data_IF_937721797085
#
_entry.id   IF_937721797085
#
_cell.length_a   1.000
_cell.length_b   1.000
_cell.length_c   1.000
_cell.angle_alpha   90.00
_cell.angle_beta   90.00
_cell.angle_gamma   90.00
#
_symmetry.space_group_name_H-M   'P 1'
#
loop_
_entity.id
_entity.type
_entity.pdbx_description
1 polymer ?
#
# COMPACT_ATOMS: atom_id res chain seq x y z
N UNK A 1 19.64 2.47 0.58
CA UNK A 1 20.21 3.58 0.63
C UNK A 1 21.61 3.12 1.68
N UNK A 2 21.79 2.47 2.26
CA UNK A 2 23.38 2.45 3.07
C UNK A 2 24.31 1.96 2.16
N UNK A 3 23.94 1.37 0.93
CA UNK A 3 25.21 1.32 0.22
C UNK A 3 25.19 2.17 -0.84
N UNK A 4 24.61 3.24 -1.07
CA UNK A 4 24.88 4.41 -2.20
C UNK A 4 26.23 5.09 -1.78
N UNK A 5 27.34 5.34 -1.90
CA UNK A 5 28.47 6.28 -1.98
C UNK A 5 27.70 7.91 -1.96
N UNK A 6 29.04 8.56 -1.35
CA UNK A 6 28.81 9.92 -1.18
C UNK A 6 28.43 10.71 -2.80
N UNK A 7 28.93 9.97 -4.12
CA UNK A 7 28.95 10.85 -5.03
C UNK A 7 27.67 10.13 -5.72
N UNK A 8 26.86 9.09 -5.31
CA UNK A 8 25.45 8.60 -5.78
C UNK A 8 24.59 9.55 -5.33
N UNK A 9 25.00 9.95 -4.28
CA UNK A 9 23.81 10.45 -3.47
C UNK A 9 23.85 12.18 -3.71
N UNK A 10 25.15 12.60 -4.25
CA UNK A 10 24.83 13.89 -5.10
C UNK A 10 24.67 13.92 -5.94
N UNK A 11 24.55 12.81 -6.85
CA UNK A 11 24.03 12.37 -8.58
C UNK A 11 22.32 12.41 -8.07
N UNK A 12 21.93 11.97 -6.96
CA UNK A 12 20.44 11.78 -6.69
C UNK A 12 19.84 13.16 -6.21
N UNK A 13 20.74 13.85 -4.99
CA UNK A 13 20.11 15.17 -4.87
C UNK A 13 19.70 16.04 -5.86
N UNK A 14 20.55 16.18 -6.95
CA UNK A 14 21.28 16.97 -7.98
C UNK A 14 19.96 16.55 -9.09
N UNK A 15 19.44 15.28 -9.00
CA UNK A 15 18.27 15.03 -10.14
C UNK A 15 17.05 15.44 -9.24
N UNK A 16 16.74 15.05 -7.66
CA UNK A 16 15.97 15.81 -7.16
C UNK A 16 15.50 17.19 -7.23
N UNK A 17 16.76 17.71 -7.00
CA UNK A 17 16.55 19.40 -6.83
C UNK A 17 16.29 19.75 -8.65
N UNK A 18 16.81 19.50 -9.64
CA UNK A 18 15.68 19.57 -10.82
C UNK A 18 14.40 19.25 -11.45
N UNK A 19 14.23 18.92 -10.63
CA UNK A 19 12.89 18.39 -10.40
C UNK A 19 11.91 19.87 -9.44
N UNK A 20 12.18 20.44 -8.88
CA UNK A 20 12.14 21.43 -8.25
C UNK A 20 11.22 22.42 -8.83
N UNK A 21 9.88 22.75 -8.86
CA UNK A 21 9.36 23.77 -9.57
C UNK A 21 8.83 23.43 -10.82
N UNK A 22 9.35 21.87 -10.73
CA UNK A 22 8.24 21.09 -12.23
C UNK A 22 6.93 21.03 -11.80
N UNK A 23 6.16 21.03 -13.32
CA UNK A 23 4.88 20.80 -13.06
C UNK A 23 4.50 18.78 -13.90
N UNK A 24 4.15 18.38 -13.20
CA UNK A 24 3.65 17.13 -13.44
C UNK A 24 2.01 17.36 -13.95
N UNK A 25 2.08 17.08 -15.20
CA UNK A 25 0.53 16.89 -15.75
C UNK A 25 0.12 15.85 -15.62
N UNK A 26 -1.07 15.43 -15.19
CA UNK A 26 -2.17 14.20 -15.13
C UNK A 26 -2.61 14.04 -16.71
N UNK A 27 -3.08 15.41 -17.58
CA UNK A 27 -3.33 15.42 -18.67
C UNK A 27 -3.59 16.93 -19.36
N UNK A 28 -3.87 16.63 -20.59
CA UNK A 28 -3.60 17.90 -21.13
C UNK A 28 -4.60 19.04 -20.78
N UNK A 29 -5.41 19.03 -20.11
CA UNK A 29 -7.04 19.65 -19.55
C UNK A 29 -6.95 19.95 -17.87
N UNK A 30 -6.00 18.68 -17.24
CA UNK A 30 -6.15 19.15 -15.99
C UNK A 30 -4.92 19.78 -15.29
N UNK A 31 -5.46 20.44 -13.92
CA UNK A 31 -3.92 21.55 -13.61
C UNK A 31 -3.08 20.77 -12.70
N UNK A 32 -1.89 21.06 -13.28
CA UNK A 32 -0.55 20.45 -13.14
C UNK A 32 -0.43 20.27 -11.26
N UNK A 33 0.12 18.89 -10.70
CA UNK A 33 0.95 19.20 -9.45
C UNK A 33 1.90 20.32 -9.44
N UNK A 34 2.49 21.36 -8.86
CA UNK A 34 4.22 21.49 -9.01
C UNK A 34 4.40 20.97 -7.90
N UNK A 35 5.73 20.78 -7.91
CA UNK A 35 6.80 20.22 -7.01
C UNK A 35 7.22 21.51 -6.40
N UNK A 36 7.03 20.75 -5.23
CA UNK A 36 8.12 22.35 -3.97
C UNK A 36 9.54 22.06 -4.49
N UNK A 37 10.17 22.35 -3.43
CA UNK A 37 11.54 22.30 -3.35
C UNK A 37 11.74 21.37 -2.65
N UNK A 38 12.96 20.36 -2.48
CA UNK A 38 13.32 19.18 -2.32
C UNK A 38 13.50 19.66 -0.47
N UNK A 39 12.98 19.21 0.38
CA UNK A 39 13.41 19.00 1.61
C UNK A 39 14.29 17.53 2.04
N UNK A 40 15.73 18.33 1.82
CA UNK A 40 16.40 16.98 2.24
C UNK A 40 16.46 16.36 3.75
N UNK A 41 16.54 15.25 3.69
CA UNK A 41 16.10 15.09 5.53
C UNK A 41 16.36 13.10 5.22
N UNK A 42 16.78 12.83 6.45
CA UNK A 42 17.06 11.28 6.44
C UNK A 42 15.78 10.96 6.97
N UNK A 43 15.03 10.48 5.93
CA UNK A 43 14.07 9.60 6.00
C UNK A 43 13.80 8.22 7.29
N UNK A 44 14.81 8.06 8.06
CA UNK A 44 15.07 7.05 8.69
C UNK A 44 14.17 7.20 9.98
N UNK A 45 13.96 8.31 10.45
CA UNK A 45 12.84 8.67 11.78
C UNK A 45 11.34 8.25 10.81
N UNK A 46 10.65 8.61 9.71
CA UNK A 46 9.75 7.55 9.28
C UNK A 46 9.75 6.76 9.49
N UNK A 47 10.78 5.55 9.33
CA UNK A 47 10.83 4.14 8.88
C UNK A 47 11.62 3.64 10.51
N UNK A 48 12.11 4.23 11.32
CA UNK A 48 12.85 4.21 12.68
C UNK A 48 11.59 3.37 13.16
N UNK A 49 11.96 2.50 13.92
CA UNK A 49 11.10 1.59 15.32
C UNK A 49 10.49 2.42 16.45
N UNK A 50 9.13 1.98 16.28
CA UNK A 50 8.24 3.19 17.23
C UNK A 50 8.83 3.10 18.42
N UNK A 51 8.74 4.47 19.20
CA UNK A 51 8.56 4.21 20.19
C UNK A 51 8.43 3.43 21.91
N UNK A 52 8.71 3.17 22.77
CA UNK A 52 8.56 1.91 23.69
C UNK A 52 6.91 2.68 24.17
N UNK A 53 5.72 2.16 24.23
CA UNK A 53 4.41 2.15 24.26
C UNK A 53 3.75 2.27 23.16
N UNK A 54 3.85 2.73 21.72
CA UNK A 54 3.28 3.08 20.82
C UNK A 54 3.82 1.48 19.94
N UNK A 55 2.33 1.39 19.01
CA UNK A 55 2.55 0.34 17.85
C UNK A 55 2.47 1.21 16.54
N UNK A 56 2.98 1.02 15.85
CA UNK A 56 3.23 1.21 14.25
C UNK A 56 2.11 0.68 13.50
N UNK A 57 1.40 1.52 13.04
CA UNK A 57 -0.04 0.98 11.87
C UNK A 57 0.61 1.98 10.75
N UNK A 58 0.37 1.47 9.39
CA UNK A 58 0.71 1.89 8.19
C UNK A 58 -0.80 2.61 7.42
N UNK A 59 -0.43 3.55 6.77
CA UNK A 59 -1.43 3.46 5.64
C UNK A 59 -1.54 3.90 4.12
N UNK A 60 -1.88 3.21 3.05
CA UNK A 60 -1.65 3.56 2.04
C UNK A 60 -1.61 4.96 1.43
N UNK A 61 -0.50 5.87 1.27
CA UNK A 61 -0.75 6.90 0.74
C UNK A 61 -0.59 7.29 -0.89
N UNK A 62 -1.80 8.57 -1.68
CA UNK A 62 -3.06 8.80 -1.27
C UNK A 62 -3.90 7.68 -1.21
N UNK A 63 -3.98 6.15 -1.56
CA UNK A 63 -4.71 5.48 -1.39
C UNK A 63 -3.84 3.98 -2.13
N UNK A 64 -4.29 2.44 -2.41
CA UNK A 64 -4.13 1.64 -2.97
C UNK A 64 -4.96 1.46 -3.93
N UNK A 65 -4.42 1.84 -4.98
CA UNK A 65 -5.48 1.51 -6.65
C UNK A 65 -5.46 -0.07 -6.45
N UNK A 66 -6.46 -0.40 -6.71
CA UNK A 66 -7.13 -2.10 -6.45
C UNK A 66 -6.43 -2.61 -7.69
N UNK A 67 -5.73 -4.12 -7.10
CA UNK A 67 -4.72 -4.99 -8.26
C UNK A 67 -5.90 -5.63 -9.72
N UNK A 68 -6.71 -5.91 -8.96
CA UNK A 68 -7.97 -6.79 -9.60
C UNK A 68 -9.18 -6.22 -9.56
N UNK A 69 -10.17 -6.42 -10.08
CA UNK A 69 -11.53 -6.57 -9.88
C UNK A 69 -12.45 -7.19 -8.97
N UNK A 70 -13.52 -7.06 -8.41
CA UNK A 70 -14.02 -8.06 -7.39
C UNK A 70 -14.27 -9.64 -8.64
N UNK A 71 -14.12 -10.23 -7.49
CA UNK A 71 -14.48 -11.95 -8.21
C UNK A 71 -15.14 -12.67 -7.36
N UNK A 72 -15.85 -13.18 -8.52
CA UNK A 72 -16.89 -14.07 -7.58
C UNK A 72 -16.76 -15.22 -6.50
N UNK A 73 -17.17 -15.39 -5.51
CA UNK A 73 -16.85 -16.52 -4.47
C UNK A 73 -16.85 -17.78 -5.12
N UNK A 74 -15.62 -18.39 -4.47
CA UNK A 74 -15.50 -19.99 -5.29
C UNK A 74 -16.70 -20.96 -5.12
N UNK A 75 -16.33 -21.48 -6.12
CA UNK A 75 -17.66 -22.69 -5.93
C UNK A 75 -18.31 -23.49 -4.67
N UNK A 76 -19.39 -23.17 -4.18
CA UNK A 76 -19.58 -23.58 -2.77
C UNK A 76 -19.76 -22.74 -1.60
N UNK A 77 -19.26 -21.98 -1.69
CA UNK A 77 -18.88 -20.62 -0.78
C UNK A 77 -19.87 -19.24 -1.01
N UNK A 78 -20.25 -18.70 -0.20
CA UNK A 78 -21.06 -17.43 -0.44
C UNK A 78 -20.63 -16.29 0.56
N UNK A 79 -19.45 -15.49 -0.06
CA UNK A 79 -18.62 -14.69 -0.09
C UNK A 79 -18.56 -13.89 -0.84
N UNK A 80 -18.96 -12.48 -0.08
CA UNK A 80 -19.11 -11.08 -0.90
C UNK A 80 -17.52 -10.37 -0.81
N UNK A 81 -16.62 -9.84 -2.36
CA UNK A 81 -15.63 -9.48 -2.52
C UNK A 81 -15.79 -7.96 -1.94
N UNK A 82 -14.83 -7.42 -0.61
CA UNK A 82 -15.16 -6.54 -0.11
C UNK A 82 -13.59 -5.23 -0.14
N UNK A 83 -14.00 -4.31 0.07
CA UNK A 83 -12.75 -3.60 -0.02
C UNK A 83 -11.40 -4.06 0.90
N UNK A 84 -11.61 -4.71 1.95
CA UNK A 84 -10.54 -5.21 2.79
C UNK A 84 -9.92 -6.44 1.82
N UNK A 85 -10.45 -7.75 0.76
CA UNK A 85 -10.34 -7.84 -0.12
C UNK A 85 -9.14 -7.45 -1.28
N UNK A 86 -9.59 -6.17 -1.69
CA UNK A 86 -8.63 -5.52 -2.57
C UNK A 86 -7.36 -4.97 -1.77
N UNK A 87 -7.35 -4.60 -0.42
CA UNK A 87 -6.50 -4.24 0.19
C UNK A 87 -5.42 -5.22 0.62
N UNK A 88 -5.83 -6.94 0.82
CA UNK A 88 -5.43 -8.07 1.34
C UNK A 88 -4.33 -8.58 -0.06
N UNK A 89 -5.31 -8.58 -1.19
CA UNK A 89 -4.83 -8.61 -2.36
C UNK A 89 -3.25 -7.50 -2.69
N UNK A 90 -3.75 -6.70 -2.41
CA UNK A 90 -2.29 -5.25 -2.41
C UNK A 90 -1.15 -5.97 -1.51
N UNK A 91 -1.40 -5.82 -0.56
CA UNK A 91 -0.48 -6.56 0.02
C UNK A 91 0.15 -7.91 0.01
N UNK A 92 -0.59 -8.74 -0.21
CA UNK A 92 -0.08 -10.26 -1.36
C UNK A 92 0.78 -10.33 -2.29
N UNK A 93 0.43 -9.25 -3.37
CA UNK A 93 1.09 -8.98 -4.40
C UNK A 93 2.59 -8.68 -3.85
N UNK A 94 2.57 -7.87 -2.98
CA UNK A 94 4.07 -7.13 -2.56
C UNK A 94 5.11 -8.25 -1.83
N UNK A 95 4.16 -8.82 -0.77
CA UNK A 95 4.43 -9.90 -0.07
C UNK A 95 4.54 -11.22 -1.04
N UNK A 96 4.21 -11.44 -1.90
CA UNK A 96 3.79 -13.07 -2.43
C UNK A 96 4.96 -14.22 -2.63
N UNK A 97 5.94 -13.95 -2.12
CA UNK A 97 7.38 -15.06 -1.71
C UNK A 97 7.48 -15.09 -0.77
N UNK A 98 6.61 -14.41 0.44
CA UNK A 98 6.49 -14.70 1.74
C UNK A 98 4.85 -15.78 1.77
N UNK A 99 3.82 -15.56 1.15
CA UNK A 99 2.85 -15.85 0.96
C UNK A 99 2.44 -17.01 0.07
N UNK A 100 3.67 -17.58 -0.65
CA UNK A 100 4.14 -18.34 -1.83
C UNK A 100 3.64 -19.96 -1.69
N UNK A 101 4.36 -20.14 -0.41
CA UNK A 101 3.50 -21.73 -0.13
C UNK A 101 2.54 -22.03 0.74
N UNK A 102 1.52 -20.93 0.74
CA UNK A 102 0.38 -21.21 1.12
C UNK A 102 -0.48 -20.78 -0.05
N UNK A 103 -0.26 -20.23 -1.18
CA UNK A 103 -1.62 -20.05 -2.55
C UNK A 103 -0.97 -21.47 -3.14
N UNK A 104 -1.84 -22.12 -3.35
CA UNK A 104 -1.67 -23.07 -4.19
C UNK A 104 -1.23 -22.55 -5.86
N UNK A 105 -0.94 -23.17 -6.32
CA UNK A 105 -0.35 -22.94 -7.88
C UNK A 105 -2.01 -23.15 -8.56
N UNK A 106 -2.69 -22.32 -8.21
CA UNK A 106 -4.14 -22.32 -9.37
C UNK A 106 -4.12 -20.84 -10.29
N UNK A 107 -3.84 -21.41 -11.14
CA UNK A 107 -4.16 -20.56 -12.86
C UNK A 107 -5.85 -20.61 -12.58
N UNK A 108 -5.87 -19.25 -12.33
CA UNK A 108 -7.68 -18.51 -12.82
C UNK A 108 -8.27 -18.08 -11.50
N UNK A 109 -9.49 -17.46 -11.54
CA UNK A 109 -9.66 -16.48 -10.42
C UNK A 109 -9.84 -17.15 -9.20
N UNK A 110 -9.99 -18.32 -8.40
CA UNK A 110 -9.62 -19.08 -6.90
C UNK A 110 -8.76 -18.09 -6.49
N UNK A 111 -7.26 -17.56 -7.31
CA UNK A 111 -5.92 -17.27 -6.66
C UNK A 111 -5.72 -16.59 -5.55
N UNK A 112 -6.77 -15.06 -6.27
CA UNK A 112 -6.78 -14.05 -5.05
C UNK A 112 -7.54 -14.73 -4.08
N UNK A 113 -8.51 -15.65 -3.67
CA UNK A 113 -9.49 -15.98 -2.62
C UNK A 113 -8.30 -16.67 -1.89
N UNK A 114 -7.43 -17.66 -2.14
CA UNK A 114 -6.49 -18.36 -1.56
C UNK A 114 -5.01 -17.04 -1.18
N UNK A 115 -5.18 -16.45 -1.66
CA UNK A 115 -3.99 -15.18 -1.48
C UNK A 115 -4.81 -14.18 -0.59
N UNK A 116 -6.06 -13.84 -0.24
CA UNK A 116 -6.82 -13.57 0.30
C UNK A 116 -6.77 -14.25 2.02
N UNK A 117 -7.11 -15.59 1.89
CA UNK A 117 -7.21 -16.05 3.29
C UNK A 117 -5.62 -16.32 3.75
N UNK A 118 -4.90 -16.44 3.15
CA UNK A 118 -3.34 -15.99 3.23
C UNK A 118 -3.01 -14.73 4.27
N UNK A 119 -3.09 -13.58 3.43
CA UNK A 119 -3.09 -12.40 4.43
C UNK A 119 -4.19 -12.23 5.32
N UNK A 120 -5.16 -12.90 5.47
CA UNK A 120 -6.01 -12.50 6.54
C UNK A 120 -6.16 -13.32 7.63
N UNK A 121 -5.04 -14.27 7.15
CA UNK A 121 -5.39 -15.28 8.38
C UNK A 121 -4.41 -15.06 10.10
N UNK A 122 -5.31 -15.94 10.71
CA UNK A 122 -4.91 -15.19 12.17
C UNK A 122 -3.80 -15.17 12.68
N UNK A 123 -2.85 -15.82 12.36
CA UNK A 123 -1.37 -15.97 12.08
C UNK A 123 -0.63 -15.40 11.43
N UNK A 124 -1.11 -14.73 10.44
CA UNK A 124 -0.47 -13.86 9.24
C UNK A 124 0.33 -12.67 10.32
N UNK A 125 1.35 -12.16 9.59
CA UNK A 125 2.04 -11.07 10.40
C UNK A 125 1.08 -9.85 9.47
N UNK A 126 0.30 -10.27 9.06
CA UNK A 126 -0.54 -8.98 8.54
C UNK A 126 -1.63 -8.53 9.47
N UNK A 127 -2.12 -7.88 9.64
CA UNK A 127 -3.81 -6.83 10.22
C UNK A 127 -4.10 -5.94 9.59
N UNK A 128 -5.29 -6.08 9.06
CA UNK A 128 -5.93 -5.19 8.54
C UNK A 128 -7.15 -4.53 9.76
N UNK A 129 -6.56 -3.25 10.01
CA UNK A 129 -7.32 -2.72 11.19
C UNK A 129 -8.66 -1.88 10.79
N UNK A 130 -8.48 -1.25 9.38
CA UNK A 130 -9.66 -1.06 9.07
C UNK A 130 -9.12 -0.66 7.75
N UNK A 131 -10.27 -0.54 6.71
CA UNK A 131 -10.51 -0.39 5.13
C UNK A 131 -11.78 0.26 4.78
N UNK A 132 -11.84 1.24 3.53
CA UNK A 132 -12.57 1.95 2.80
C UNK A 132 -12.23 2.06 1.46
N UNK A 133 -13.46 1.90 0.75
CA UNK A 133 -13.16 2.29 -0.60
C UNK A 133 -12.87 4.00 -1.27
N UNK A 134 -12.17 4.17 -2.11
CA UNK A 134 -11.94 5.30 -2.36
C UNK A 134 -12.88 5.13 -3.63
N UNK A 135 -13.78 6.12 -4.03
CA UNK A 135 -14.23 6.55 -5.48
C UNK A 135 -14.25 8.02 -6.14
N UNK A 136 -13.18 7.88 -7.17
CA UNK A 136 -12.97 9.38 -7.27
C UNK A 136 -13.02 9.48 -9.00
N UNK A 137 -13.89 10.78 -9.13
CA UNK A 137 -13.45 10.93 -11.07
C UNK A 137 -12.06 10.81 -11.99
N UNK A 138 -11.53 10.91 -11.27
CA UNK A 138 -9.90 11.18 -11.06
C UNK A 138 -8.70 9.63 -11.39
N UNK A 139 -9.61 8.72 -10.84
CA UNK A 139 -8.84 7.69 -10.71
C UNK A 139 -7.80 6.81 -11.87
N UNK A 140 -8.71 7.02 -12.70
CA UNK A 140 -7.94 6.52 -14.21
C UNK A 140 -6.21 7.52 -14.40
N UNK A 141 -6.17 8.68 -13.94
CA UNK A 141 -4.65 9.08 -13.86
C UNK A 141 -4.00 8.25 -13.08
N UNK A 142 -4.41 7.32 -12.13
CA UNK A 142 -3.72 6.67 -11.30
C UNK A 142 -2.85 5.37 -11.39
N UNK A 143 -3.95 5.03 -12.59
CA UNK A 143 -3.30 3.52 -13.50
C UNK A 143 -2.37 4.16 -15.00
N UNK A 144 -1.97 2.63 -14.55
CA UNK A 144 -0.79 2.74 -16.19
C UNK A 144 -1.46 2.30 -17.34
N UNK A 145 -2.69 1.29 -17.25
CA UNK A 145 -3.06 0.42 -17.84
C UNK A 145 -4.40 0.01 -17.49
N UNK A 146 -5.45 0.93 -18.39
CA UNK A 146 -7.09 0.80 -18.35
C UNK A 146 -7.40 0.02 -19.60
N UNK A 147 -8.02 -0.79 -19.42
CA UNK A 147 -8.79 -1.63 -20.26
C UNK A 147 -10.33 -0.89 -20.41
N UNK A 148 -10.47 -0.83 -21.16
CA UNK A 148 -11.93 -0.24 -22.31
C UNK A 148 -12.92 -0.56 -21.40
N UNK A 149 -13.58 -0.19 -20.49
CA UNK A 149 -15.08 -0.40 -19.65
C UNK A 149 -14.85 -0.81 -18.64
N UNK A 150 -13.78 -0.85 -18.02
CA UNK A 150 -12.68 -1.15 -16.49
C UNK A 150 -13.70 0.11 -15.47
N UNK A 151 -14.10 0.10 -14.27
CA UNK A 151 -14.38 0.91 -13.22
C UNK A 151 -12.55 0.87 -12.59
N UNK A 152 -12.18 1.62 -12.08
CA UNK A 152 -11.12 1.68 -11.48
C UNK A 152 -11.70 2.27 -10.06
N UNK A 153 -11.57 1.17 -8.80
CA UNK A 153 -11.49 1.69 -7.63
C UNK A 153 -10.33 1.79 -6.89
N UNK A 154 -10.13 1.92 -5.52
CA UNK A 154 -8.98 1.91 -4.98
C UNK A 154 -9.21 2.16 -3.18
N UNK A 155 -9.15 1.50 -2.57
CA UNK A 155 -8.72 1.37 -0.76
C UNK A 155 -7.66 2.20 -0.34
N UNK A 156 -8.08 2.66 0.82
CA UNK A 156 -7.24 2.82 2.12
C UNK A 156 -7.69 2.41 3.21
N UNK A 157 -6.88 2.06 4.10
CA UNK A 157 -7.05 1.76 5.11
C UNK A 157 -6.12 1.84 6.18
N UNK A 158 -6.25 0.95 7.69
CA UNK A 158 -4.87 1.33 7.98
C UNK A 158 -4.60 -0.70 8.65
N UNK A 159 -3.64 -0.88 8.50
CA UNK A 159 -2.34 -2.04 8.17
C UNK A 159 -1.48 -2.01 9.74
N UNK A 160 -0.97 -2.83 10.32
CA UNK A 160 -0.60 -3.58 11.42
C UNK A 160 0.15 -4.63 10.21
N UNK A 161 1.61 -3.99 10.72
CA UNK A 161 2.89 -5.22 10.23
C UNK A 161 3.32 -6.22 11.50
N UNK A 162 3.70 -7.14 11.74
CA UNK A 162 4.20 -8.07 13.19
C UNK A 162 5.48 -8.21 12.45
N UNK A 163 6.74 -7.84 13.09
CA UNK A 163 8.01 -7.78 12.93
C UNK A 163 8.75 -8.22 11.54
N UNK A 164 7.75 -7.92 10.48
CA UNK A 164 8.24 -8.08 9.23
C UNK A 164 8.85 -6.50 8.31
N UNK A 165 8.29 -5.28 8.87
CA UNK A 165 8.79 -4.03 8.11
C UNK A 165 9.96 -3.50 9.09
N UNK A 166 11.40 -3.76 9.05
CA UNK A 166 11.80 -2.79 10.31
C UNK A 166 12.67 -1.22 9.35
N UNK A 167 13.13 -1.69 7.94
CA UNK A 167 13.43 -0.55 6.98
C UNK A 167 13.05 -0.44 6.10
N UNK A 168 11.87 -0.69 5.44
CA UNK A 168 11.73 -0.75 4.07
C UNK A 168 10.84 -0.08 4.03
N UNK A 169 10.76 1.03 2.87
CA UNK A 169 10.07 1.78 1.96
C UNK A 169 9.05 0.88 0.67
N UNK A 170 7.77 0.70 1.59
CA UNK A 170 6.40 0.28 0.97
C UNK A 170 5.84 0.88 0.43
N UNK A 171 5.49 0.13 -1.11
CA UNK A 171 4.15 0.84 -1.36
C UNK A 171 3.30 -0.91 -2.14
N UNK A 172 1.89 -0.05 -2.05
CA UNK A 172 1.11 -1.21 -2.48
C UNK A 172 -0.23 -0.63 -3.37
N UNK A 173 -0.76 -1.82 -4.42
CA UNK A 173 -1.30 -1.35 -5.42
C UNK A 173 -0.96 -1.43 -6.67
N UNK A 174 -1.90 -1.10 -7.98
CA UNK A 174 -1.23 -1.59 -8.65
C UNK A 174 -0.75 -0.15 -9.51
N UNK A 175 -0.89 1.16 -8.74
CA UNK A 175 0.24 2.53 -8.94
C UNK A 175 1.41 2.17 -8.25
N UNK A 176 1.71 1.51 -7.66
CA UNK A 176 3.00 1.52 -6.53
C UNK A 176 4.22 2.13 -7.56
N UNK A 177 4.24 1.58 -8.80
CA UNK A 177 5.75 1.54 -9.70
C UNK A 177 5.36 3.36 -10.01
N UNK A 178 4.04 4.23 -9.24
CA UNK A 178 4.54 5.27 -9.49
C UNK A 178 4.18 6.16 -8.10
N UNK A 179 4.41 5.70 -7.33
CA UNK A 179 4.72 6.52 -5.94
C UNK A 179 3.17 6.32 -5.00
N UNK A 180 2.17 5.68 -6.22
CA UNK A 180 0.93 5.18 -5.74
C UNK A 180 1.12 4.70 -3.99
N UNK A 181 0.19 4.74 -3.30
CA UNK A 181 0.27 3.42 -2.07
C UNK A 181 1.09 3.52 -1.14
N UNK A 182 1.96 4.46 -1.29
CA UNK A 182 3.23 4.06 -0.17
C UNK A 182 2.83 4.29 0.97
N UNK A 183 3.24 3.27 1.48
CA UNK A 183 2.67 2.79 3.20
C UNK A 183 3.58 4.32 3.76
N UNK A 184 2.53 4.89 4.87
CA UNK A 184 3.30 5.97 5.65
C UNK A 184 2.94 5.64 7.15
N UNK A 185 4.34 5.84 7.96
CA UNK A 185 4.12 5.02 9.18
C UNK A 185 3.09 5.85 10.18
N UNK A 186 2.20 5.52 10.99
CA UNK A 186 1.78 6.46 12.33
C UNK A 186 1.97 5.54 13.60
N UNK A 187 2.56 6.07 14.31
CA UNK A 187 2.63 5.36 15.59
C UNK A 187 1.95 5.95 16.61
N UNK A 188 0.69 5.02 17.10
CA UNK A 188 -0.44 4.93 17.61
C UNK A 188 -0.23 4.30 19.26
N UNK A 189 -0.60 4.96 20.46
CA UNK A 189 -0.57 4.73 21.99
C UNK A 189 -0.78 3.10 21.74
N UNK A 190 -0.37 1.99 22.53
CA UNK A 190 -0.67 0.63 22.72
C UNK A 190 -1.95 0.83 23.60
N UNK A 191 -2.68 1.79 24.56
CA UNK A 191 -3.84 2.05 24.78
C UNK A 191 -4.90 1.72 23.98
N UNK A 192 -4.48 2.34 22.58
CA UNK A 192 -5.59 2.47 21.73
C UNK A 192 -5.91 1.00 20.95
N UNK A 193 -5.23 0.09 21.62
CA UNK A 193 -5.66 -1.85 21.13
C UNK A 193 -5.75 -2.13 22.25
N UNK A 194 -6.74 -3.72 21.99
CA UNK A 194 -7.02 -4.32 22.94
C UNK A 194 -5.61 -5.43 23.41
N UNK A 195 -5.74 -6.60 24.38
CA UNK A 195 -4.92 -7.41 24.40
C UNK A 195 -4.25 -8.30 23.13
N UNK A 196 -5.56 -8.29 22.13
CA UNK A 196 -5.35 -9.22 20.93
C UNK A 196 -5.14 -8.04 19.96
N UNK A 197 -4.21 -6.47 20.10
CA UNK A 197 -4.16 -6.24 19.10
C UNK A 197 -5.35 -5.47 18.25
N UNK A 198 -6.13 -5.79 18.69
CA UNK A 198 -7.50 -5.21 17.78
C UNK A 198 -7.53 -3.41 18.17
N UNK A 199 -7.86 -2.15 17.22
CA UNK A 199 -7.90 -1.35 17.82
C UNK A 199 -9.67 -0.94 18.10
N UNK A 200 -9.47 -0.44 19.28
CA UNK A 200 -10.69 -0.22 20.49
C UNK A 200 -11.52 0.61 19.88
N UNK A 201 -11.50 0.99 18.55
CA UNK A 201 -12.48 2.32 17.71
C UNK A 201 -12.95 1.71 16.78
N UNK A 202 -13.43 0.49 16.98
CA UNK A 202 -14.12 -0.54 16.21
C UNK A 202 -15.50 -0.31 16.41
#
# INVERSE_FOLDING_TARGET
PSEMDAGELRKLGTLVRSLANSRIYYSHSKPALRLGNPIPGEGVHLWSKPRDGMHRIWSPMPFSVNETQAEKSPAGQSRSWTAECNLAVSIGHVFRNVFRGQIAEKRGRGKYWDLIDAVTAGDSFVRILAVRTVARPDMGDYVHRMREGFMITASTGLIAFENVIKDEILAIGQSRHFGGGLLIPMDCPESCFTTKGQPKWR
#
